data_IF_791770456425
#
_entry.id   IF_791770456425
#
_cell.length_a   1.000
_cell.length_b   1.000
_cell.length_c   1.000
_cell.angle_alpha   90.00
_cell.angle_beta   90.00
_cell.angle_gamma   90.00
#
_symmetry.space_group_name_H-M   'P 1'
#
loop_
_entity.id
_entity.type
_entity.pdbx_description
1 polymer ?
#
# COMPACT_ATOMS: atom_id res chain seq x y z
N UNK A 1 -6.91 -7.13 4.00
CA UNK A 1 -5.32 -7.18 3.30
C UNK A 1 -5.33 -6.07 1.99
N UNK A 2 -5.94 -6.37 0.66
CA UNK A 2 -6.38 -5.59 -0.26
C UNK A 2 -6.93 -4.77 0.08
N UNK A 3 -7.95 -4.11 1.03
CA UNK A 3 -8.53 -2.87 0.71
C UNK A 3 -7.34 -2.14 1.52
N UNK A 4 -7.00 -2.66 2.54
CA UNK A 4 -6.42 -1.50 3.70
C UNK A 4 -4.67 -1.29 2.25
N UNK A 5 -4.32 -2.11 1.31
CA UNK A 5 -3.17 -1.69 0.98
C UNK A 5 -3.94 -0.63 -0.32
N UNK A 6 -4.83 -0.82 -0.65
CA UNK A 6 -5.23 0.05 -1.86
C UNK A 6 -5.99 1.69 -1.50
N UNK A 7 -6.36 1.26 0.08
CA UNK A 7 -6.92 2.91 0.50
C UNK A 7 -5.54 3.48 1.05
N UNK A 8 -4.80 3.02 1.40
CA UNK A 8 -3.44 3.54 1.53
C UNK A 8 -2.43 4.05 0.56
N UNK A 9 -2.60 3.70 -0.66
CA UNK A 9 -2.32 3.75 -1.80
C UNK A 9 -2.71 4.80 -2.56
N UNK A 10 -4.26 4.54 -2.36
CA UNK A 10 -5.34 5.95 -2.86
C UNK A 10 -4.72 7.36 -2.29
N UNK A 11 -4.86 6.90 -0.79
CA UNK A 11 -4.30 8.02 0.18
C UNK A 11 -3.38 9.13 -0.60
N UNK A 12 -2.00 7.71 -0.67
CA UNK A 12 -0.18 8.31 -0.68
C UNK A 12 -0.43 9.66 -1.99
N UNK A 13 -1.08 8.70 -3.10
CA UNK A 13 -1.14 9.22 -4.67
C UNK A 13 -2.14 10.50 -4.57
N UNK A 14 -3.43 10.82 -3.50
CA UNK A 14 -3.75 11.98 -3.70
C UNK A 14 -3.28 12.90 -2.95
N UNK A 15 -2.37 12.67 -1.78
CA UNK A 15 -1.76 13.46 -0.61
C UNK A 15 -0.80 13.66 -1.56
N UNK A 16 -0.38 12.90 -2.35
CA UNK A 16 1.26 13.36 -3.13
C UNK A 16 0.69 14.40 -4.67
N UNK A 17 -0.68 14.86 -4.89
CA UNK A 17 -1.28 15.36 -6.22
C UNK A 17 -0.78 14.77 -7.32
N UNK A 18 -1.10 12.96 -7.00
CA UNK A 18 -0.50 12.22 -8.46
C UNK A 18 -1.28 11.64 -8.58
N UNK A 19 -1.84 11.24 -9.88
CA UNK A 19 -3.19 10.65 -10.25
C UNK A 19 -2.65 8.81 -10.05
N UNK A 20 -4.05 8.78 -9.56
CA UNK A 20 -3.31 7.11 -8.67
C UNK A 20 -2.76 5.81 -10.30
N UNK A 21 -2.27 5.13 -10.16
CA UNK A 21 -2.29 4.14 -11.21
C UNK A 21 -1.92 2.70 -10.10
N UNK A 22 -2.64 2.22 -9.51
CA UNK A 22 -2.55 1.03 -8.57
C UNK A 22 -2.83 -0.53 -10.09
N UNK A 23 -1.98 -1.28 -9.30
CA UNK A 23 -1.60 -2.45 -9.58
C UNK A 23 -1.77 -3.98 -8.24
N UNK A 24 -2.63 -4.52 -9.04
CA UNK A 24 -3.38 -5.70 -8.00
C UNK A 24 -2.86 -6.75 -8.40
N UNK A 25 -2.20 -7.82 -7.52
CA UNK A 25 -1.64 -9.18 -7.99
C UNK A 25 -1.94 -9.78 -6.73
N UNK A 26 -2.97 -11.15 -7.07
CA UNK A 26 -3.23 -11.90 -6.03
C UNK A 26 -2.90 -13.46 -6.53
N UNK A 27 -1.63 -14.07 -5.80
CA UNK A 27 -1.21 -15.13 -6.59
C UNK A 27 -1.65 -16.93 -5.04
N UNK A 28 -2.05 -17.54 -5.72
CA UNK A 28 -2.45 -18.56 -4.74
C UNK A 28 -0.98 -19.28 -4.70
N UNK A 29 -0.53 -19.59 -3.44
CA UNK A 29 0.79 -20.08 -3.56
C UNK A 29 0.67 -21.88 -2.51
N UNK A 30 -0.09 -21.44 -2.23
CA UNK A 30 -0.55 -23.25 -2.01
C UNK A 30 -2.24 -23.34 -1.39
N UNK A 31 -2.55 -23.83 -1.08
CA UNK A 31 -4.11 -24.73 -1.38
C UNK A 31 -5.15 -23.24 -0.71
N UNK A 32 -4.88 -22.80 0.81
CA UNK A 32 -5.10 -21.76 1.73
C UNK A 32 -4.71 -20.80 1.55
N UNK A 33 -3.25 -20.77 0.56
CA UNK A 33 -2.47 -19.73 1.08
C UNK A 33 -2.31 -18.86 0.32
N UNK A 34 -2.10 -17.80 0.07
CA UNK A 34 -2.15 -16.22 -1.17
C UNK A 34 -0.97 -15.29 -0.73
N UNK A 35 -0.49 -14.71 -2.14
CA UNK A 35 0.75 -13.65 -1.55
C UNK A 35 -0.46 -12.50 -2.50
N UNK A 36 -0.74 -11.66 -1.66
CA UNK A 36 -0.98 -10.30 -2.20
C UNK A 36 -0.12 -9.06 -2.27
N UNK A 37 0.17 -9.01 -3.43
CA UNK A 37 1.16 -7.96 -3.59
C UNK A 37 0.18 -6.84 -4.26
N UNK A 38 0.45 -5.21 -3.60
CA UNK A 38 -0.26 -4.22 -4.10
C UNK A 38 0.76 -3.17 -4.61
N UNK A 39 0.88 -2.47 -5.36
CA UNK A 39 2.01 -1.40 -6.22
C UNK A 39 1.25 -0.07 -6.37
N UNK A 40 1.78 0.75 -6.10
CA UNK A 40 1.36 2.28 -6.47
C UNK A 40 2.35 2.77 -7.41
N UNK A 41 2.13 4.23 -7.99
CA UNK A 41 2.64 4.92 -8.75
C UNK A 41 2.92 6.19 -7.48
N UNK A 42 2.72 6.40 -6.05
CA UNK A 42 2.47 7.43 -5.78
C UNK A 42 4.06 7.77 -5.22
N UNK A 43 4.15 9.02 -4.09
CA UNK A 43 5.38 9.51 -4.01
C UNK A 43 6.69 8.58 -3.71
N UNK A 44 6.33 7.34 -2.65
CA UNK A 44 7.20 6.81 -2.19
C UNK A 44 7.28 7.06 -0.78
N UNK A 45 7.84 6.13 0.27
CA UNK A 45 7.98 5.93 1.94
C UNK A 45 9.66 6.54 1.66
N UNK A 46 9.82 7.47 2.46
CA UNK A 46 11.20 7.55 3.24
C UNK A 46 11.58 6.44 4.10
N UNK A 47 12.93 5.42 3.66
CA UNK A 47 13.96 4.64 4.18
C UNK A 47 12.99 4.91 5.89
N UNK A 48 13.33 5.33 6.75
CA UNK A 48 13.28 5.70 8.22
C UNK A 48 12.26 5.45 8.67
N UNK A 49 11.00 5.80 7.80
CA UNK A 49 9.50 5.60 7.98
C UNK A 49 9.00 3.76 7.95
N UNK A 50 9.39 3.52 6.56
CA UNK A 50 9.23 1.83 5.98
C UNK A 50 9.05 1.42 7.25
N UNK A 51 9.99 1.08 7.98
CA UNK A 51 9.72 -0.57 9.23
C UNK A 51 8.70 0.49 10.44
N UNK A 52 8.54 1.58 10.12
CA UNK A 52 7.82 1.96 11.46
C UNK A 52 6.55 2.10 11.22
N UNK A 53 5.73 2.27 9.64
CA UNK A 53 4.54 2.39 9.03
C UNK A 53 4.09 0.64 8.78
N UNK A 54 5.04 -0.26 8.52
CA UNK A 54 4.35 -1.39 8.33
C UNK A 54 5.01 -2.15 9.63
N UNK A 55 5.68 -2.49 10.66
CA UNK A 55 6.24 -2.82 11.72
C UNK A 55 5.67 -2.45 13.05
N UNK A 56 4.81 -1.22 13.63
CA UNK A 56 4.24 -0.60 14.16
C UNK A 56 3.11 -0.10 14.43
N UNK A 57 2.38 -1.08 15.24
CA UNK A 57 0.51 -1.16 15.40
C UNK A 57 0.75 0.91 16.02
N UNK A 58 -0.39 1.36 15.24
CA UNK A 58 -0.92 2.97 15.66
C UNK A 58 0.08 4.03 15.07
N UNK A 59 1.06 3.59 14.35
CA UNK A 59 1.80 4.27 14.13
C UNK A 59 1.51 5.30 13.05
N UNK A 60 1.43 6.24 12.77
CA UNK A 60 0.52 7.27 11.94
C UNK A 60 -0.97 7.22 12.13
N UNK A 61 -1.26 7.09 13.11
CA UNK A 61 -2.90 7.15 13.50
C UNK A 61 -3.11 8.34 12.79
N UNK A 62 -4.70 9.05 12.67
CA UNK A 62 -4.83 10.30 12.14
C UNK A 62 -5.64 11.15 13.00
N UNK A 63 -5.78 9.97 14.42
CA UNK A 63 -6.54 10.25 15.55
C UNK A 63 -7.29 12.02 15.54
N UNK A 64 -6.08 12.67 15.62
CA UNK A 64 -5.86 14.23 16.02
C UNK A 64 -6.15 14.89 14.43
N UNK A 65 -6.35 14.34 13.33
CA UNK A 65 -6.82 14.96 12.03
C UNK A 65 -8.34 15.16 11.70
N UNK A 66 -8.68 16.59 12.06
CA UNK A 66 -10.09 16.34 11.74
C UNK A 66 -10.68 16.73 10.04
N UNK A 67 -10.01 16.02 9.43
CA UNK A 67 -9.81 15.58 8.27
C UNK A 67 -10.40 14.47 7.55
N UNK A 68 -11.38 14.14 6.58
CA UNK A 68 -11.64 12.86 6.08
C UNK A 68 -10.45 12.26 5.54
N UNK A 69 -9.94 10.93 5.83
CA UNK A 69 -9.53 10.03 5.06
C UNK A 69 -9.39 8.54 5.22
N UNK A 70 -8.95 8.06 4.31
CA UNK A 70 -9.87 6.18 4.57
C UNK A 70 -8.91 5.35 5.34
N UNK A 71 -7.61 5.67 5.87
CA UNK A 71 -6.92 5.17 6.47
C UNK A 71 -7.07 5.85 8.08
N UNK A 72 -8.21 6.65 8.78
CA UNK A 72 -8.43 6.89 10.37
C UNK A 72 -6.92 6.44 11.55
N UNK A 73 -7.22 5.13 11.43
CA UNK A 73 -6.98 4.31 12.77
C UNK A 73 -5.55 3.91 12.84
N UNK A 74 -4.48 4.18 11.67
CA UNK A 74 -3.55 4.47 11.21
C UNK A 74 -2.75 2.20 12.00
N UNK A 75 -3.71 1.06 11.71
CA UNK A 75 -3.21 -0.35 11.57
C UNK A 75 -3.43 -0.90 11.01
N UNK A 76 -4.12 -0.45 9.70
CA UNK A 76 -4.76 -1.85 9.20
C UNK A 76 -3.89 -2.18 7.93
N UNK A 77 -3.06 -1.64 7.71
CA UNK A 77 -1.85 -2.39 7.02
C UNK A 77 -0.63 -2.86 7.89
N UNK A 78 -0.47 -2.33 8.99
CA UNK A 78 0.34 -3.45 10.31
C UNK A 78 -0.37 -4.55 10.74
N UNK A 79 -1.77 -4.52 11.14
CA UNK A 79 -2.25 -5.90 11.56
C UNK A 79 -2.49 -6.51 9.92
N UNK A 80 -2.91 -6.23 8.50
CA UNK A 80 -2.79 -7.04 7.98
C UNK A 80 -1.59 -8.07 7.52
N UNK A 81 -0.14 -6.76 7.96
CA UNK A 81 1.14 -7.95 8.17
C UNK A 81 0.85 -8.45 9.35
N UNK A 82 0.96 -8.52 10.46
CA UNK A 82 0.44 -9.31 11.43
C UNK A 82 -0.17 -10.50 11.32
N UNK A 83 -1.29 -10.40 10.64
CA UNK A 83 -2.45 -11.27 10.49
C UNK A 83 -1.59 -12.40 9.55
N UNK A 84 -0.91 -11.82 8.47
CA UNK A 84 0.23 -12.69 7.82
C UNK A 84 1.16 -13.27 8.33
N UNK A 85 1.45 -12.88 9.19
CA UNK A 85 2.70 -13.51 10.30
C UNK A 85 2.59 -14.47 11.05
N UNK A 86 1.32 -14.27 11.54
CA UNK A 86 0.75 -15.27 12.56
C UNK A 86 0.37 -16.44 11.51
N UNK A 87 -0.28 -16.19 10.54
CA UNK A 87 -1.18 -17.33 9.70
C UNK A 87 0.18 -18.30 9.11
N UNK A 88 1.57 -17.38 8.35
CA UNK A 88 2.23 -17.81 7.39
C UNK A 88 3.84 -18.18 7.90
N UNK A 89 4.02 -17.23 9.08
CA UNK A 89 5.28 -17.31 9.72
C UNK A 89 5.96 -16.23 8.64
N UNK A 90 5.47 -15.61 7.58
CA UNK A 90 6.31 -15.05 6.48
C UNK A 90 6.27 -13.42 6.85
N UNK A 91 7.14 -12.67 6.88
CA UNK A 91 6.91 -11.16 6.83
C UNK A 91 6.36 -10.26 5.77
N UNK A 92 6.11 -9.42 5.98
CA UNK A 92 6.01 -8.13 4.94
C UNK A 92 6.90 -7.41 3.93
N UNK A 93 6.83 -7.51 2.81
CA UNK A 93 8.06 -7.49 1.83
C UNK A 93 7.71 -5.98 1.22
N UNK A 94 7.98 -4.91 1.16
CA UNK A 94 8.13 -3.43 1.01
C UNK A 94 9.47 -3.37 0.36
N UNK A 95 8.82 -2.55 -1.22
CA UNK A 95 10.03 -1.92 -2.03
C UNK A 95 9.32 -0.68 -2.20
N UNK A 96 10.11 0.54 -1.57
CA UNK A 96 9.64 1.64 -2.03
C UNK A 96 10.68 2.55 -2.81
N UNK A 97 10.05 4.04 -3.51
CA UNK A 97 11.00 4.30 -4.53
C UNK A 97 10.56 5.65 -4.39
N UNK A 98 11.35 7.04 -3.78
CA UNK A 98 11.22 8.01 -4.19
C UNK A 98 11.77 8.32 -5.41
N UNK A 99 11.21 9.53 -6.23
CA UNK A 99 11.91 10.08 -7.55
C UNK A 99 13.14 10.94 -6.79
N UNK A 100 14.13 9.81 -8.02
CA UNK A 100 15.44 9.82 -7.98
C UNK A 100 16.38 9.82 -7.33
N UNK A 101 15.69 9.00 -6.05
CA UNK A 101 16.88 7.99 -5.22
C UNK A 101 16.33 6.62 -5.54
N UNK A 102 17.50 5.88 -5.24
CA UNK A 102 17.50 3.99 -4.80
C UNK A 102 16.42 3.90 -4.34
N UNK A 103 16.05 2.86 -4.90
CA UNK A 103 14.79 1.75 -4.05
C UNK A 103 15.36 1.60 -2.85
N UNK A 104 14.52 0.89 -1.71
CA UNK A 104 14.84 0.66 -0.82
C UNK A 104 13.72 -0.42 -0.28
N UNK A 105 13.77 -1.86 -0.14
CA UNK A 105 13.68 -3.01 0.02
C UNK A 105 13.64 -2.76 1.72
N UNK A 106 12.39 -3.84 1.90
CA UNK A 106 12.77 -4.16 3.45
C UNK A 106 11.43 -5.80 3.70
N UNK A 107 12.04 -6.23 4.68
CA UNK A 107 11.36 -7.76 5.42
C UNK A 107 10.91 -7.46 6.54
N UNK A 108 9.48 -7.08 6.87
CA UNK A 108 9.58 -6.24 8.54
C UNK A 108 8.25 -7.26 8.87
N UNK A 109 8.49 -7.75 10.30
CA UNK A 109 7.73 -8.56 11.10
C UNK A 109 7.39 -7.46 12.26
N UNK A 110 6.47 -7.61 12.88
CA UNK A 110 5.92 -6.74 14.61
C UNK A 110 6.78 -7.48 15.19
N UNK A 111 7.12 -7.38 16.34
CA UNK A 111 7.28 -7.90 17.54
C UNK A 111 6.19 -7.48 18.55
N UNK A 112 5.35 -9.08 18.67
CA UNK A 112 4.06 -8.47 18.94
C UNK A 112 4.19 -8.42 20.68
N UNK A 113 5.44 -8.52 21.43
CA UNK A 113 5.74 -8.05 23.16
C UNK A 113 5.98 -6.84 22.93
N UNK A 114 6.50 -5.92 22.44
CA UNK A 114 7.37 -4.58 22.45
C UNK A 114 6.95 -3.75 21.25
N UNK A 115 5.82 -4.26 20.30
CA UNK A 115 5.40 -3.12 19.37
C UNK A 115 5.89 -2.24 18.50
N UNK A 116 7.31 -2.83 18.46
CA UNK A 116 8.28 -2.28 17.70
C UNK A 116 8.50 -3.41 16.33
N UNK A 117 8.88 -2.79 15.00
CA UNK A 117 9.45 -3.45 13.66
C UNK A 117 10.68 -4.40 13.76
N UNK A 118 10.83 -5.34 13.83
CA UNK A 118 11.74 -6.29 13.55
C UNK A 118 12.05 -6.39 11.70
N UNK A 119 13.35 -5.64 11.46
CA UNK A 119 13.94 -6.08 9.88
C UNK A 119 14.60 -7.07 9.78
N UNK A 120 14.18 -8.07 8.96
CA UNK A 120 14.87 -9.56 9.09
C UNK A 120 16.15 -9.30 7.84
N UNK A 121 16.06 -8.04 6.87
CA UNK A 121 16.93 -7.98 6.25
C UNK A 121 18.03 -7.03 5.97
N UNK A 122 18.82 -7.26 5.61
CA UNK A 122 20.36 -6.07 5.35
C UNK A 122 20.58 -5.60 6.63
N UNK A 123 20.65 -6.97 7.26
CA UNK A 123 21.43 -7.09 8.82
C UNK A 123 20.90 -6.05 9.76
N UNK A 124 19.34 -5.71 9.64
CA UNK A 124 18.14 -5.10 10.13
C UNK A 124 18.14 -3.72 9.75
N UNK A 125 18.96 -3.08 8.52
CA UNK A 125 18.37 -1.77 8.04
C UNK A 125 18.00 -2.03 6.73
N UNK A 126 17.02 -2.87 6.49
CA UNK A 126 16.66 -2.78 5.12
C UNK A 126 17.63 -3.26 4.03
N UNK A 127 17.63 -3.07 2.21
CA UNK A 127 18.83 -3.33 1.18
C UNK A 127 18.14 -2.02 0.37
N UNK A 128 19.56 -1.17 0.02
CA UNK A 128 19.31 0.15 -0.52
C UNK A 128 19.66 -0.21 -2.47
N UNK A 129 18.84 -0.45 -3.46
CA UNK A 129 18.86 -1.12 -4.41
C UNK A 129 18.96 0.02 -5.69
N UNK A 130 20.55 0.34 -5.94
CA UNK A 130 21.27 1.38 -6.65
C UNK A 130 20.50 1.07 -8.15
N UNK A 131 20.61 1.89 -9.26
CA UNK A 131 20.11 1.73 -10.54
C UNK A 131 20.90 0.99 -11.35
N UNK A 132 22.32 0.93 -10.39
CA UNK A 132 23.67 -0.49 -10.94
C UNK A 132 23.52 -1.74 -10.55
N UNK A 133 22.87 -1.73 -9.41
CA UNK A 133 22.49 -3.13 -9.45
C UNK A 133 21.28 -3.63 -9.26
N UNK A 134 20.16 -3.06 -9.98
CA UNK A 134 18.63 -2.94 -9.97
C UNK A 134 18.13 -4.76 -10.61
N UNK A 135 18.73 -5.02 -11.27
CA UNK A 135 18.18 -5.91 -12.16
C UNK A 135 18.68 -7.47 -11.12
N UNK A 136 20.42 -7.26 -10.93
CA UNK A 136 20.40 -8.56 -9.92
C UNK A 136 19.93 -8.94 -8.57
N UNK A 137 19.86 -7.46 -7.88
CA UNK A 137 18.76 -7.44 -6.52
C UNK A 137 17.26 -7.85 -7.01
N UNK A 138 16.73 -7.10 -8.16
CA UNK A 138 15.31 -7.92 -8.00
C UNK A 138 14.94 -9.16 -8.31
N UNK A 139 15.96 -9.81 -9.19
CA UNK A 139 15.96 -11.38 -9.33
C UNK A 139 16.34 -11.99 -7.93
N UNK A 140 17.40 -11.12 -7.00
CA UNK A 140 18.16 -11.93 -6.00
C UNK A 140 16.95 -12.00 -4.93
N UNK A 141 16.09 -11.13 -4.71
CA UNK A 141 14.95 -11.11 -3.66
C UNK A 141 13.68 -11.19 -4.19
N UNK A 142 13.36 -11.48 -5.49
CA UNK A 142 12.30 -11.89 -6.14
C UNK A 142 10.99 -10.92 -6.07
N UNK A 143 11.72 -9.24 -6.13
CA UNK A 143 10.69 -8.57 -6.21
C UNK A 143 10.22 -8.10 -7.72
N UNK A 144 8.84 -8.00 -7.53
CA UNK A 144 8.16 -8.12 -8.69
C UNK A 144 7.42 -6.65 -8.78
N UNK A 145 8.41 -5.83 -9.59
CA UNK A 145 8.16 -4.25 -9.74
C UNK A 145 7.75 -4.12 -10.67
N UNK A 146 6.56 -3.35 -10.92
CA UNK A 146 5.77 -2.73 -12.53
C UNK A 146 6.43 -1.46 -12.62
N UNK A 147 7.70 -1.67 -13.96
CA UNK A 147 8.42 -0.80 -13.93
C UNK A 147 8.19 0.82 -14.97
N UNK A 148 7.10 -0.09 -15.59
CA UNK A 148 6.61 0.30 -16.67
C UNK A 148 5.19 -0.39 -17.06
N UNK A 149 3.83 1.02 -17.63
CA UNK A 149 2.63 0.53 -18.10
C UNK A 149 2.35 1.42 -18.83
N UNK A 150 1.15 0.99 -20.25
CA UNK A 150 0.22 1.67 -20.78
C UNK A 150 -0.66 2.23 -20.55
N UNK A 151 -0.33 3.80 -20.75
CA UNK A 151 -1.59 4.60 -20.28
C UNK A 151 -2.05 4.94 -21.36
N UNK A 152 -3.64 4.74 -21.34
CA UNK A 152 -4.45 5.41 -22.23
C UNK A 152 -3.84 6.21 -23.44
N UNK A 153 -3.68 7.86 -23.30
CA UNK A 153 -3.49 8.82 -23.45
C UNK A 153 -2.07 9.11 -24.22
N UNK A 154 -1.09 7.86 -23.76
CA UNK A 154 0.65 8.10 -24.43
C UNK A 154 0.63 6.94 -25.18
N UNK A 155 1.60 7.35 -26.43
CA UNK A 155 1.89 6.54 -27.43
C UNK A 155 3.04 5.28 -26.84
N UNK A 156 4.22 5.71 -26.28
CA UNK A 156 4.55 5.37 -25.48
C UNK A 156 4.73 4.43 -23.85
N UNK A 157 5.09 3.61 -23.38
CA UNK A 157 5.07 2.64 -22.10
C UNK A 157 5.17 4.25 -20.89
N UNK A 158 5.25 4.54 -19.97
CA UNK A 158 5.32 5.05 -19.09
C UNK A 158 5.53 4.77 -17.61
N UNK A 159 7.09 5.37 -17.84
CA UNK A 159 7.79 4.95 -16.67
C UNK A 159 7.44 5.48 -15.05
N UNK A 160 7.36 4.24 -14.28
CA UNK A 160 7.16 4.10 -12.62
C UNK A 160 8.17 4.85 -11.96
N UNK A 161 8.00 6.08 -11.69
CA UNK A 161 9.63 7.25 -11.33
C UNK A 161 9.65 6.69 -9.87
N UNK A 162 8.28 6.42 -8.96
CA UNK A 162 8.23 6.33 -7.88
C UNK A 162 6.73 5.72 -7.00
N UNK A 163 7.09 4.94 -6.33
CA UNK A 163 5.69 4.70 -5.91
C UNK A 163 6.03 3.12 -4.40
N UNK A 164 5.16 2.95 -4.08
CA UNK A 164 5.27 1.82 -3.20
C UNK A 164 4.71 -0.07 -3.45
N UNK A 165 5.34 -0.52 -3.59
CA UNK A 165 5.17 -1.75 -3.16
C UNK A 165 5.01 -2.82 -2.00
N UNK A 166 3.73 -3.53 -1.74
CA UNK A 166 3.14 -3.99 -0.32
C UNK A 166 3.01 -5.45 -0.37
N UNK A 167 3.88 -6.65 -0.23
CA UNK A 167 3.66 -7.89 -0.49
C UNK A 167 3.60 -8.69 0.78
N UNK A 168 2.60 -9.31 1.28
CA UNK A 168 1.60 -10.05 2.05
C UNK A 168 1.57 -11.63 2.00
N UNK A 169 2.03 -12.59 2.53
CA UNK A 169 1.73 -13.62 2.11
C UNK A 169 0.47 -14.25 3.20
N UNK A 170 -0.61 -14.64 3.36
CA UNK A 170 -1.60 -14.70 4.04
C UNK A 170 -2.24 -16.03 4.01
N UNK A 171 -2.83 -16.70 4.90
CA UNK A 171 -3.98 -17.69 4.74
C UNK A 171 -5.44 -17.34 4.81
N UNK A 172 -6.11 -17.72 3.48
CA UNK A 172 -7.15 -16.76 3.21
C UNK A 172 -8.12 -18.20 2.41
N UNK A 173 -8.94 -17.77 2.20
CA UNK A 173 -10.12 -18.04 1.19
C UNK A 173 -10.09 -17.29 0.04
N UNK A 174 -10.18 -17.60 -1.53
CA UNK A 174 -10.50 -16.39 -2.64
C UNK A 174 -11.78 -16.94 -2.84
N UNK A 175 -12.94 -15.86 -2.80
CA UNK A 175 -14.14 -16.20 -2.83
C UNK A 175 -14.36 -15.13 -4.50
N UNK A 176 -15.93 -15.47 -5.03
CA UNK A 176 -15.96 -14.65 -6.11
C UNK A 176 -17.89 -14.24 -5.84
N UNK A 177 -17.67 -13.31 -6.97
CA UNK A 177 -19.26 -12.42 -6.21
C UNK A 177 -19.60 -11.67 -5.19
N UNK A 178 -20.60 -11.60 -4.62
CA UNK A 178 -20.26 -10.39 -3.66
C UNK A 178 -19.21 -10.60 -2.48
N UNK A 179 -18.67 -9.23 -2.33
CA UNK A 179 -17.80 -9.41 -0.82
C UNK A 179 -16.27 -10.02 -1.41
N UNK A 180 -16.11 -10.71 -2.68
CA UNK A 180 -15.18 -10.72 -3.17
C UNK A 180 -14.15 -9.99 -3.41
N UNK A 181 -13.01 -9.80 -3.93
CA UNK A 181 -11.93 -8.84 -4.53
C UNK A 181 -12.55 -8.34 -5.31
N UNK A 182 -12.77 -8.71 -6.33
CA UNK A 182 -13.24 -8.07 -7.92
C UNK A 182 -14.26 -7.36 -7.02
N UNK A 183 -15.68 -7.51 -6.64
CA UNK A 183 -16.71 -6.24 -6.21
C UNK A 183 -16.11 -5.36 -5.68
N UNK A 184 -14.55 -5.47 -4.54
CA UNK A 184 -14.26 -4.38 -3.92
C UNK A 184 -13.75 -3.66 -4.66
N UNK A 185 -12.80 -4.01 -5.91
CA UNK A 185 -12.12 -3.12 -6.94
C UNK A 185 -13.12 -2.65 -8.41
N UNK A 186 -14.22 -3.12 -8.35
CA UNK A 186 -15.18 -2.21 -9.19
C UNK A 186 -15.41 -1.23 -8.44
N UNK A 187 -16.18 -1.64 -7.19
CA UNK A 187 -17.16 0.09 -6.02
C UNK A 187 -15.84 0.87 -6.17
N UNK A 188 -14.16 0.09 -5.74
CA UNK A 188 -13.26 1.20 -5.71
C UNK A 188 -13.36 2.21 -6.43
N UNK A 189 -12.85 1.59 -8.17
CA UNK A 189 -12.74 2.23 -9.30
C UNK A 189 -14.19 3.59 -9.85
N UNK A 190 -15.59 2.64 -9.60
CA UNK A 190 -16.61 3.70 -9.39
C UNK A 190 -16.93 4.84 -8.50
N UNK A 191 -16.45 4.81 -7.17
CA UNK A 191 -15.85 5.17 -6.02
C UNK A 191 -15.39 6.91 -6.10
N UNK A 192 -13.71 6.09 -6.98
CA UNK A 192 -12.71 6.97 -7.30
C UNK A 192 -12.43 6.82 -8.74
N UNK A 193 -13.39 7.98 -9.43
CA UNK A 193 -13.12 8.10 -11.12
C UNK A 193 -11.61 8.57 -11.35
N UNK A 194 -11.50 8.66 -10.78
CA UNK A 194 -9.79 9.44 -11.39
C UNK A 194 -8.32 8.25 -11.15
N UNK A 195 -9.40 6.97 -10.03
CA UNK A 195 -8.30 6.08 -10.27
C UNK A 195 -8.07 5.03 -11.69
N UNK A 196 -6.65 4.26 -11.76
CA UNK A 196 -6.42 3.34 -12.35
C UNK A 196 -6.57 1.88 -11.86
N UNK A 197 -6.75 1.14 -11.71
CA UNK A 197 -6.59 -0.34 -11.24
C UNK A 197 -6.16 -1.41 -11.96
N UNK A 198 -4.81 -2.20 -11.53
CA UNK A 198 -4.87 -3.16 -12.52
C UNK A 198 -4.51 -4.41 -11.69
N UNK A 199 -5.47 -5.42 -12.19
CA UNK A 199 -5.66 -6.46 -11.27
C UNK A 199 -5.85 -7.39 -11.80
N UNK A 200 -4.80 -8.40 -11.29
CA UNK A 200 -4.68 -9.76 -11.77
C UNK A 200 -4.98 -10.80 -10.47
N UNK A 201 -6.18 -11.79 -10.28
CA UNK A 201 -6.10 -12.61 -9.19
C UNK A 201 -5.61 -14.03 -9.89
N UNK A 202 -5.90 -15.34 -8.73
CA UNK A 202 -5.13 -15.98 -9.23
C UNK A 202 -6.19 -17.18 -9.93
N UNK A 203 -5.80 -17.63 -11.29
CA UNK A 203 -5.84 -18.39 -12.23
C UNK A 203 -7.34 -17.57 -13.25
N UNK A 204 -6.80 -15.96 -13.00
CA UNK A 204 -7.51 -15.50 -14.02
C UNK A 204 -6.96 -14.53 -15.01
N UNK A 205 -7.28 -13.90 -16.14
CA UNK A 205 -7.02 -12.77 -16.68
C UNK A 205 -6.70 -12.04 -16.21
N UNK A 206 -5.81 -10.78 -16.81
CA UNK A 206 -5.45 -9.47 -15.63
C UNK A 206 -6.53 -8.32 -16.18
N UNK A 207 -6.74 -7.85 -15.56
CA UNK A 207 -8.21 -6.82 -15.66
C UNK A 207 -7.37 -5.43 -15.28
N UNK A 208 -8.47 -4.44 -16.46
CA UNK A 208 -7.90 -3.27 -15.86
C UNK A 208 -9.01 -2.33 -15.80
N UNK A 209 -9.07 -1.13 -14.68
CA UNK A 209 -10.18 -0.43 -14.58
C UNK A 209 -9.82 0.53 -14.76
N UNK A 210 -10.17 1.44 -15.86
CA UNK A 210 -9.75 2.61 -16.41
C UNK A 210 -10.14 3.18 -15.42
N UNK A 211 -9.34 4.73 -15.45
CA UNK A 211 -9.94 6.13 -15.01
C UNK A 211 -10.76 6.75 -15.64
N UNK A 212 -11.70 6.94 -15.56
CA UNK A 212 -12.72 8.16 -16.35
C UNK A 212 -12.59 9.68 -16.36
N UNK A 213 -11.82 10.15 -14.65
CA UNK A 213 -11.35 11.30 -14.95
C UNK A 213 -10.43 11.84 -14.47
N UNK A 214 -9.62 12.71 -15.32
CA UNK A 214 -8.22 13.37 -15.04
C UNK A 214 -8.23 13.90 -13.87
N UNK A 215 -9.16 14.44 -12.94
CA UNK A 215 -9.05 16.05 -12.10
C UNK A 215 -8.81 14.64 -10.41
N UNK A 216 -7.80 15.28 -9.99
CA UNK A 216 -8.40 15.29 -8.19
C UNK A 216 -9.05 15.65 -7.36
N UNK A 217 -9.53 15.06 -6.58
CA UNK A 217 -10.07 15.17 -5.65
C UNK A 217 -9.71 16.50 -5.00
N UNK A 218 -10.72 17.03 -4.51
CA UNK A 218 -10.43 18.20 -3.65
C UNK A 218 -9.97 17.85 -2.35
N UNK A 219 -8.71 18.03 -1.94
CA UNK A 219 -8.19 17.63 -0.76
C UNK A 219 -8.88 18.09 0.43
N UNK A 220 -9.77 17.04 1.41
CA UNK A 220 -10.35 17.38 2.44
C UNK A 220 -9.70 18.74 3.48
N UNK A 221 -10.81 19.60 3.46
CA UNK A 221 -10.02 20.65 4.50
C UNK A 221 -10.74 20.06 6.35
N UNK A 222 -9.62 20.72 6.90
CA UNK A 222 -9.78 20.18 8.51
C UNK A 222 -11.36 20.96 8.78
N UNK A 223 -12.22 20.63 9.50
CA UNK A 223 -13.65 21.55 10.05
C UNK A 223 -12.76 21.73 11.65
N UNK A 224 -13.35 22.71 12.17
CA UNK A 224 -13.44 23.08 13.42
C UNK A 224 -13.66 21.91 14.21
N UNK A 225 -12.88 22.06 15.55
CA UNK A 225 -14.10 21.12 16.29
C UNK A 225 -15.37 21.27 16.87
N UNK A 226 -16.01 20.28 16.28
CA UNK A 226 -17.36 20.31 17.57
C UNK A 226 -17.47 20.23 19.02
N UNK A 227 -18.00 20.45 19.78
CA UNK A 227 -18.05 20.53 20.99
C UNK A 227 -18.44 19.03 21.32
N UNK A 228 -19.47 18.55 20.32
CA UNK A 228 -19.55 16.54 20.46
C UNK A 228 -18.19 16.21 20.24
N UNK A 229 -17.29 16.36 19.19
CA UNK A 229 -16.31 15.83 19.19
C UNK A 229 -14.97 16.53 19.23
N UNK A 230 -14.65 17.02 20.65
CA UNK A 230 -13.03 17.55 21.01
C UNK A 230 -13.52 16.56 22.41
N UNK A 231 -12.47 16.05 22.48
CA UNK A 231 -11.76 15.52 23.20
C UNK A 231 -11.55 16.18 24.72
N UNK A 232 -11.74 15.55 25.58
CA UNK A 232 -11.63 16.20 27.33
C UNK A 232 -9.61 17.09 27.05
N UNK A 233 -9.10 16.04 26.50
CA UNK A 233 -7.95 16.41 26.72
C UNK A 233 -7.75 17.89 25.90
N UNK A 234 -8.15 18.34 24.91
CA UNK A 234 -8.17 19.34 24.04
C UNK A 234 -9.19 20.15 24.90
N UNK A 235 -10.08 20.32 24.99
CA UNK A 235 -11.06 21.34 26.23
C UNK A 235 -10.16 22.12 27.02
N UNK A 236 -9.31 20.98 27.91
CA UNK A 236 -8.58 21.69 29.11
C UNK A 236 -7.25 22.54 28.66
N UNK A 237 -6.60 22.08 27.22
CA UNK A 237 -5.60 23.14 26.89
C UNK A 237 -6.27 24.08 26.06
N UNK A 238 -7.25 24.44 25.94
CA UNK A 238 -8.15 25.46 24.67
C UNK A 238 -8.16 26.47 26.13
#
# INVERSE_FOLDING_TARGET
TVKEAVDNSLDACEEGGILPEIWIHIEQVKNDRFRVAVQDNGPGIMKKQIPLIFGKLLYGSKFHRLRMSRGQQGIGISAAGMYGMLTTGQPVKIVSKIPRKDFHYYEVQIDTKTNNPEILNGRGDGVDITAKNRERDFAKYKIDWVSYYDAVEEKDPVEVISGTRVTIELEGKNQRGRGSVDDYLEQTAIANPHVTLHYQGPDEEPRTYPRSSTELPVEPKEIKPHPYGVELGRLVTM
#
